data_IF_024380880891
#
_entry.id   IF_024380880891
#
_cell.length_a   1.000
_cell.length_b   1.000
_cell.length_c   1.000
_cell.angle_alpha   90.00
_cell.angle_beta   90.00
_cell.angle_gamma   90.00
#
_symmetry.space_group_name_H-M   'P 1'
#
loop_
_entity.id
_entity.type
_entity.pdbx_description
1 polymer ?
#
# COMPACT_ATOMS: atom_id res chain seq x y z
N UNK A 1 24.00 -21.81 10.54
CA UNK A 1 23.43 -20.55 11.43
C UNK A 1 22.12 -20.57 10.48
N UNK A 2 21.46 -20.75 11.48
CA UNK A 2 19.59 -20.48 10.63
C UNK A 2 19.80 -18.48 10.78
N UNK A 3 19.50 -18.17 9.93
CA UNK A 3 19.47 -16.96 9.89
C UNK A 3 17.97 -16.66 11.27
N UNK A 4 18.00 -15.62 12.17
CA UNK A 4 17.15 -15.31 12.95
C UNK A 4 15.73 -14.46 12.37
N UNK A 5 14.55 -14.94 12.43
CA UNK A 5 13.42 -14.23 12.07
C UNK A 5 13.23 -12.73 12.59
N UNK A 6 13.12 -12.20 11.34
CA UNK A 6 13.11 -10.98 11.69
C UNK A 6 11.67 -10.59 12.20
N UNK A 7 11.84 -9.04 13.77
CA UNK A 7 10.59 -9.09 14.31
C UNK A 7 10.02 -7.92 13.62
N UNK A 8 8.26 -7.36 14.26
CA UNK A 8 8.12 -6.49 13.95
C UNK A 8 8.92 -4.81 13.85
N UNK A 9 9.73 -4.69 14.92
CA UNK A 9 10.60 -3.63 15.28
C UNK A 9 11.56 -3.83 14.04
N UNK A 10 12.61 -5.04 14.27
CA UNK A 10 13.59 -4.77 13.34
C UNK A 10 12.98 -4.45 11.84
N UNK A 11 12.09 -4.78 11.48
CA UNK A 11 11.19 -4.21 10.18
C UNK A 11 10.93 -2.82 10.03
N UNK A 12 10.32 -2.18 11.36
CA UNK A 12 9.79 -0.85 11.39
C UNK A 12 11.35 0.02 11.43
N UNK A 13 12.41 -0.30 11.91
CA UNK A 13 13.63 0.19 11.92
C UNK A 13 14.22 0.33 10.77
N UNK A 14 14.14 -1.00 9.98
CA UNK A 14 14.83 -0.74 8.69
C UNK A 14 13.87 0.41 7.49
N UNK A 15 12.59 -0.03 7.30
CA UNK A 15 11.65 0.78 6.97
C UNK A 15 12.10 2.46 7.24
N UNK A 16 12.18 2.66 8.62
CA UNK A 16 12.48 4.23 8.76
C UNK A 16 13.63 4.61 8.79
N UNK A 17 14.86 3.81 9.22
CA UNK A 17 15.86 4.14 8.48
C UNK A 17 16.15 4.94 6.84
N UNK A 18 15.26 3.70 5.91
CA UNK A 18 15.43 4.14 4.35
C UNK A 18 13.98 4.61 4.10
N UNK A 19 13.41 5.55 4.74
CA UNK A 19 12.16 6.22 4.28
C UNK A 19 12.23 7.33 3.20
N UNK A 20 11.67 7.40 2.33
CA UNK A 20 11.77 7.98 1.04
C UNK A 20 10.94 9.41 0.85
N UNK A 21 11.44 10.22 0.07
CA UNK A 21 10.96 11.58 -0.24
C UNK A 21 10.76 11.73 -1.04
N UNK A 22 9.47 12.31 -1.51
CA UNK A 22 9.00 12.67 -2.55
C UNK A 22 8.49 11.94 -3.86
N UNK A 23 7.94 10.71 -3.08
CA UNK A 23 7.37 9.38 -3.64
C UNK A 23 6.55 8.51 -3.38
N UNK A 24 5.46 9.87 -2.53
CA UNK A 24 4.39 9.98 -2.67
C UNK A 24 3.02 9.61 -3.29
N UNK A 25 2.19 9.71 -2.92
CA UNK A 25 1.00 10.06 -4.09
C UNK A 25 1.48 11.67 -4.92
N UNK A 26 1.09 11.05 -6.37
CA UNK A 26 1.23 12.30 -7.02
C UNK A 26 0.24 13.57 -6.94
N UNK A 27 -1.05 13.09 -6.51
CA UNK A 27 -2.18 13.88 -6.36
C UNK A 27 -2.89 13.84 -5.28
N UNK A 28 -3.18 14.90 -4.27
CA UNK A 28 -3.97 14.78 -3.07
C UNK A 28 -5.71 14.73 -3.73
N UNK A 29 -5.18 13.45 -3.28
CA UNK A 29 -6.46 13.01 -3.76
C UNK A 29 -8.08 12.99 -2.81
N UNK A 30 -7.67 12.28 -1.82
CA UNK A 30 -8.36 13.06 -0.82
C UNK A 30 -9.01 14.16 -0.48
N UNK A 31 -8.45 15.36 -0.87
CA UNK A 31 -8.41 16.88 -0.84
C UNK A 31 -9.42 17.15 -2.17
N UNK A 32 -9.04 16.39 -3.24
CA UNK A 32 -9.56 16.00 -4.78
C UNK A 32 -11.42 16.51 -4.43
N UNK A 33 -11.46 14.91 -3.50
CA UNK A 33 -12.43 14.40 -3.65
C UNK A 33 -13.81 14.91 -2.54
N UNK A 34 -12.89 15.42 -1.48
CA UNK A 34 -13.62 16.58 -0.98
C UNK A 34 -14.55 17.73 -1.61
N UNK A 35 -13.41 17.73 -2.13
CA UNK A 35 -13.64 19.46 -3.34
C UNK A 35 -15.03 19.25 -4.11
N UNK A 36 -14.64 18.11 -4.83
CA UNK A 36 -16.31 17.34 -5.40
C UNK A 36 -17.14 16.83 -4.62
N UNK A 37 -17.45 17.35 -3.01
CA UNK A 37 -18.52 16.86 -2.61
C UNK A 37 -18.26 15.71 -1.79
N UNK A 38 -17.57 14.78 -2.30
CA UNK A 38 -16.90 13.41 -1.44
C UNK A 38 -16.40 13.26 -0.06
N UNK A 39 -17.40 12.77 0.83
CA UNK A 39 -16.48 12.97 2.18
C UNK A 39 -16.74 11.01 2.12
N UNK A 40 -15.72 10.96 3.16
CA UNK A 40 -15.30 9.27 3.64
C UNK A 40 -16.22 9.03 4.49
N UNK A 41 -16.62 8.22 4.94
CA UNK A 41 -17.54 7.49 5.68
C UNK A 41 -17.25 6.56 6.10
N UNK A 42 -16.47 5.82 6.00
CA UNK A 42 -15.86 4.47 6.33
C UNK A 42 -14.14 5.12 6.62
N UNK A 43 -13.52 4.35 7.72
CA UNK A 43 -11.94 4.57 7.58
C UNK A 43 -11.31 2.80 7.60
N UNK A 44 -10.34 2.27 7.09
CA UNK A 44 -9.41 1.23 7.23
C UNK A 44 -8.86 1.48 8.79
N UNK A 45 -8.67 2.95 9.11
CA UNK A 45 -8.00 3.28 10.26
C UNK A 45 -8.68 3.41 11.05
N UNK A 46 -8.31 2.36 12.78
CA UNK A 46 -8.84 2.75 14.17
C UNK A 46 -8.38 3.52 14.47
N UNK A 47 -8.86 4.47 15.87
CA UNK A 47 -7.90 5.29 16.87
C UNK A 47 -7.37 4.01 17.63
N UNK A 48 -6.14 4.01 18.20
CA UNK A 48 -5.44 5.17 18.04
C UNK A 48 -4.23 3.85 16.69
N UNK A 49 -3.96 4.52 15.74
CA UNK A 49 -3.63 3.93 14.33
C UNK A 49 -2.07 4.13 14.43
N UNK A 50 -1.47 3.22 14.54
CA UNK A 50 -0.23 3.55 13.70
C UNK A 50 0.06 2.38 12.65
N UNK A 51 0.00 3.26 11.02
CA UNK A 51 0.29 2.40 10.20
C UNK A 51 1.71 1.71 9.86
N UNK A 52 2.83 1.96 10.40
CA UNK A 52 4.21 1.23 10.40
C UNK A 52 4.03 -0.19 11.15
N UNK A 53 3.42 0.43 12.22
CA UNK A 53 2.94 -1.30 13.17
C UNK A 53 2.32 -1.93 12.47
N UNK A 54 1.09 -1.37 11.66
CA UNK A 54 0.39 -2.15 10.97
C UNK A 54 0.97 -3.23 9.79
N UNK A 55 2.20 -2.28 9.16
CA UNK A 55 2.67 -2.68 8.20
C UNK A 55 3.91 -4.03 8.49
N UNK A 56 4.62 -3.22 9.87
CA UNK A 56 5.89 -4.31 10.02
C UNK A 56 4.91 -5.49 10.50
N UNK A 57 3.88 -5.80 11.48
CA UNK A 57 3.45 -7.39 12.17
C UNK A 57 3.31 -7.81 10.44
N UNK A 58 2.21 -6.83 9.37
CA UNK A 58 1.88 -7.65 8.36
C UNK A 58 2.99 -8.18 7.51
N UNK A 59 3.63 -7.51 7.21
CA UNK A 59 4.88 -8.06 6.65
C UNK A 59 5.20 -9.67 7.24
N UNK A 60 5.69 -9.64 8.55
CA UNK A 60 6.10 -11.00 9.53
C UNK A 60 4.78 -11.73 8.86
N UNK A 61 3.67 -11.34 9.29
CA UNK A 61 2.36 -12.45 9.52
C UNK A 61 2.71 -13.12 7.99
N UNK A 62 2.79 -12.64 7.20
CA UNK A 62 3.24 -12.66 5.31
C UNK A 62 4.16 -14.75 5.49
N UNK A 63 5.02 -14.85 6.45
CA UNK A 63 5.91 -15.58 6.78
C UNK A 63 6.60 -16.07 5.33
N UNK A 64 6.49 -14.82 4.74
CA UNK A 64 8.04 -14.70 3.65
C UNK A 64 9.38 -14.20 3.93
N UNK A 65 10.34 -14.91 3.47
CA UNK A 65 11.90 -14.42 3.82
C UNK A 65 11.83 -12.48 3.27
N UNK A 66 12.82 -12.18 4.75
CA UNK A 66 12.24 -10.90 4.26
C UNK A 66 14.02 -9.95 4.27
N UNK A 67 14.07 -9.10 3.48
CA UNK A 67 15.43 -8.75 3.87
C UNK A 67 15.68 -7.41 3.51
N UNK A 68 16.28 -6.68 4.46
CA UNK A 68 16.61 -5.21 4.27
C UNK A 68 16.86 -4.79 2.87
N UNK A 69 16.96 -3.68 2.22
CA UNK A 69 17.13 -3.17 0.71
C UNK A 69 17.85 -1.57 0.69
N UNK A 70 18.03 -1.35 -0.27
CA UNK A 70 19.12 -0.21 -0.34
C UNK A 70 17.17 0.60 -0.27
N UNK A 71 16.46 0.19 -1.17
CA UNK A 71 14.89 1.13 -0.91
C UNK A 71 14.17 0.80 0.19
N UNK A 72 14.31 -0.03 1.06
CA UNK A 72 13.22 -0.64 1.89
C UNK A 72 13.40 -1.87 2.15
N UNK A 73 12.59 -2.66 2.57
CA UNK A 73 12.15 -4.20 2.57
C UNK A 73 11.83 -5.13 1.72
N UNK A 74 12.56 -6.11 0.95
CA UNK A 74 12.36 -6.95 0.31
C UNK A 74 11.76 -8.30 1.16
N UNK A 75 10.34 -8.83 0.41
CA UNK A 75 9.90 -10.14 0.98
C UNK A 75 9.89 -10.90 -0.59
N UNK A 76 10.09 -12.16 -0.06
CA UNK A 76 10.26 -13.20 -0.49
C UNK A 76 12.12 -13.05 -1.12
N UNK A 77 12.27 -14.37 -2.27
CA UNK A 77 13.48 -14.36 -2.68
C UNK A 77 13.56 -14.26 -4.08
N UNK A 78 14.85 -13.94 -4.78
CA UNK A 78 15.33 -13.71 -6.26
C UNK A 78 14.81 -12.51 -7.11
N UNK A 79 14.62 -12.91 -8.21
CA UNK A 79 13.97 -11.91 -9.46
C UNK A 79 12.41 -12.16 -8.88
N UNK A 80 11.26 -13.16 -7.98
CA UNK A 80 9.94 -12.67 -7.88
C UNK A 80 9.85 -11.65 -6.72
N UNK A 81 10.97 -11.20 -5.98
CA UNK A 81 10.98 -10.39 -4.51
C UNK A 81 10.26 -8.80 -5.11
N UNK A 82 9.38 -8.92 -3.82
CA UNK A 82 8.99 -7.21 -4.29
C UNK A 82 9.70 -6.44 -2.98
N UNK A 83 10.01 -5.33 -3.59
CA UNK A 83 10.31 -4.42 -2.16
C UNK A 83 9.13 -3.71 -1.91
N UNK A 84 8.96 -3.34 -0.38
CA UNK A 84 8.06 -2.52 0.23
C UNK A 84 8.85 -0.98 1.08
N UNK A 85 8.46 0.04 0.84
CA UNK A 85 9.14 1.37 1.70
C UNK A 85 7.96 2.26 1.98
N UNK A 86 8.27 3.00 2.62
CA UNK A 86 7.52 3.90 3.10
C UNK A 86 8.01 5.29 2.89
N UNK A 87 7.44 6.28 2.00
CA UNK A 87 7.41 7.63 1.83
C UNK A 87 7.11 8.58 3.37
N UNK A 88 7.64 9.81 3.56
CA UNK A 88 7.27 10.98 3.80
C UNK A 88 7.47 12.29 2.97
N UNK A 89 7.03 13.16 2.56
CA UNK A 89 7.35 14.22 2.16
C UNK A 89 7.21 15.34 2.75
N UNK A 90 6.40 14.98 4.04
CA UNK A 90 6.50 16.54 4.62
C UNK A 90 7.64 16.25 5.77
N UNK A 91 8.09 17.67 5.62
CA UNK A 91 9.34 17.46 6.91
C UNK A 91 8.92 17.38 8.47
N UNK A 92 9.42 16.46 9.27
CA UNK A 92 9.53 16.55 10.63
C UNK A 92 9.98 14.80 10.75
N UNK A 93 9.62 14.95 12.24
CA UNK A 93 8.84 13.55 13.10
C UNK A 93 8.03 13.06 12.77
N UNK A 94 7.34 12.48 12.64
CA UNK A 94 6.24 11.92 12.31
C UNK A 94 5.75 10.44 11.65
N UNK A 95 4.28 10.27 11.22
CA UNK A 95 4.14 8.86 10.35
C UNK A 95 4.15 9.03 8.79
N UNK A 96 4.73 8.21 7.92
CA UNK A 96 4.42 7.91 6.83
C UNK A 96 3.33 8.20 6.31
N UNK A 97 3.34 8.98 5.00
CA UNK A 97 2.05 9.92 4.32
C UNK A 97 1.66 8.90 2.85
N UNK A 98 2.87 8.13 2.77
CA UNK A 98 2.74 6.82 1.50
C UNK A 98 3.06 5.41 1.86
N UNK A 99 2.66 4.71 1.60
CA UNK A 99 3.36 3.02 1.41
C UNK A 99 3.68 2.94 -0.12
N UNK A 100 4.57 2.31 -0.16
CA UNK A 100 5.30 1.63 -1.56
C UNK A 100 5.28 0.09 -1.76
N UNK A 101 5.28 -0.07 -2.61
CA UNK A 101 5.56 -1.54 -3.52
C UNK A 101 6.36 -1.53 -4.37
N UNK A 102 7.03 -2.15 -4.75
CA UNK A 102 8.22 -2.06 -6.04
C UNK A 102 8.57 -3.70 -6.49
N UNK A 103 9.03 -4.00 -7.80
CA UNK A 103 9.37 -4.88 -8.04
C UNK A 103 10.81 -4.90 -7.44
N UNK A 104 11.55 -6.32 -7.77
CA UNK A 104 12.75 -6.60 -7.17
C UNK A 104 13.59 -5.63 -8.23
N UNK A 105 14.92 -4.86 -8.40
CA UNK A 105 15.57 -4.24 -8.95
C UNK A 105 15.56 -3.33 -9.54
N UNK A 106 13.76 -3.03 -9.80
CA UNK A 106 13.09 -1.48 -9.89
C UNK A 106 13.17 -0.64 -8.90
N UNK A 107 14.01 1.10 -9.22
CA UNK A 107 13.59 1.82 -8.49
C UNK A 107 12.14 2.50 -8.23
N UNK A 108 11.27 2.14 -9.00
CA UNK A 108 10.03 2.66 -8.99
C UNK A 108 9.05 2.12 -8.99
N UNK A 109 7.82 2.57 -7.70
CA UNK A 109 7.00 1.94 -7.35
C UNK A 109 6.25 1.60 -8.03
N UNK A 110 5.55 0.20 -8.04
CA UNK A 110 4.92 -0.06 -9.06
C UNK A 110 2.87 0.24 -8.36
N UNK A 111 3.38 0.35 -6.88
CA UNK A 111 2.10 1.48 -6.32
C UNK A 111 2.35 1.50 -5.45
N UNK A 112 1.68 2.75 -5.43
CA UNK A 112 1.70 4.03 -3.90
C UNK A 112 0.61 3.96 -3.58
N UNK A 113 0.25 3.97 -2.08
CA UNK A 113 -1.04 4.11 -1.21
C UNK A 113 -0.92 4.88 0.08
N UNK A 114 -2.17 5.49 0.78
CA UNK A 114 -1.94 5.85 1.55
C UNK A 114 -2.52 5.03 3.24
N UNK A 115 -2.31 3.58 2.24
CA UNK A 115 -3.27 2.68 3.44
C UNK A 115 -2.54 1.64 3.15
N UNK A 116 -1.39 0.78 4.74
CA UNK A 116 -0.41 -0.17 4.47
C UNK A 116 -1.14 -1.71 4.10
N UNK A 117 -2.53 -1.90 4.52
CA UNK A 117 -3.33 -2.85 4.68
C UNK A 117 -3.64 -2.85 3.48
N UNK A 118 -3.70 -2.32 2.29
CA UNK A 118 -3.83 -2.21 0.39
C UNK A 118 -2.16 -3.05 -0.06
N UNK A 119 -1.10 -2.88 0.81
CA UNK A 119 0.26 -3.00 0.27
C UNK A 119 0.59 -4.46 0.85
N UNK A 120 0.03 -4.94 1.89
CA UNK A 120 -0.22 -6.02 3.02
C UNK A 120 -0.97 -6.80 1.92
N UNK A 121 -2.39 -6.48 1.80
CA UNK A 121 -3.23 -7.49 0.61
C UNK A 121 -2.45 -7.46 -0.86
N UNK A 122 -1.75 -6.49 -1.22
CA UNK A 122 -1.08 -6.83 -2.62
C UNK A 122 -0.40 -7.95 -2.45
N UNK A 123 1.07 -7.61 -1.82
CA UNK A 123 1.90 -9.18 -1.16
C UNK A 123 1.38 -10.24 -1.01
N UNK A 124 -0.17 -10.39 -0.35
CA UNK A 124 -0.61 -12.06 0.01
C UNK A 124 -1.51 -12.60 -1.65
N UNK A 125 -1.62 -11.91 -2.67
CA UNK A 125 -2.46 -11.78 -3.45
C UNK A 125 -1.19 -11.95 -5.01
N UNK A 126 -0.12 -11.50 -4.39
CA UNK A 126 1.23 -11.70 -5.90
C UNK A 126 1.46 -13.02 -6.36
N UNK A 127 1.67 -13.94 -5.25
CA UNK A 127 1.29 -15.55 -5.66
C UNK A 127 0.45 -15.67 -7.01
N UNK A 128 -0.52 -14.98 -6.96
CA UNK A 128 -2.40 -15.56 -7.42
C UNK A 128 -2.30 -14.98 -8.76
N UNK A 129 -2.95 -16.00 -9.88
CA UNK A 129 -3.09 -15.27 -10.98
C UNK A 129 -3.52 -13.80 -11.08
N UNK A 130 -3.64 -12.89 -12.19
CA UNK A 130 -4.28 -11.89 -11.97
C UNK A 130 -5.92 -12.29 -12.58
N UNK A 131 -6.52 -11.58 -12.23
CA UNK A 131 -8.02 -11.84 -12.21
C UNK A 131 -8.51 -10.61 -12.90
N UNK A 132 -9.48 -10.88 -13.18
CA UNK A 132 -10.70 -9.43 -13.77
C UNK A 132 -10.71 -8.52 -13.26
N UNK A 133 -10.97 -7.16 -13.39
CA UNK A 133 -11.09 -5.94 -12.64
C UNK A 133 -12.55 -6.62 -12.25
N UNK A 134 -12.69 -6.46 -10.97
CA UNK A 134 -13.64 -6.62 -9.59
C UNK A 134 -14.69 -5.34 -9.79
N UNK A 135 -15.50 -5.85 -9.86
CA UNK A 135 -16.71 -4.16 -10.14
C UNK A 135 -17.59 -4.12 -8.72
N UNK A 136 -17.09 -3.44 -8.01
CA UNK A 136 -17.96 -2.86 -6.89
C UNK A 136 -17.97 -1.36 -6.54
N UNK A 137 -18.93 -0.82 -5.99
CA UNK A 137 -19.46 0.42 -6.09
C UNK A 137 -18.54 1.41 -5.17
N UNK A 138 -17.73 0.52 -4.04
CA UNK A 138 -16.59 1.08 -3.16
C UNK A 138 -15.37 1.19 -4.15
N UNK A 139 -15.02 0.93 -4.97
CA UNK A 139 -14.21 0.47 -5.62
C UNK A 139 -13.88 2.05 -6.65
N UNK A 140 -13.28 2.46 -7.05
CA UNK A 140 -12.71 3.47 -7.93
C UNK A 140 -11.69 3.06 -8.77
N UNK A 141 -11.78 3.07 -10.16
CA UNK A 141 -10.40 2.97 -10.63
C UNK A 141 -10.48 4.21 -11.90
N UNK A 142 -9.38 4.78 -11.81
CA UNK A 142 -9.10 5.79 -12.78
C UNK A 142 -9.82 7.17 -11.97
N UNK A 143 -9.12 8.39 -12.13
CA UNK A 143 -10.23 9.48 -11.63
C UNK A 143 -11.00 10.64 -12.49
N UNK A 144 -11.64 10.89 -12.34
CA UNK A 144 -12.32 11.82 -13.29
C UNK A 144 -11.77 12.79 -12.97
N UNK A 145 -11.04 13.54 -14.67
CA UNK A 145 -11.01 14.88 -14.87
C UNK A 145 -9.63 14.88 -14.76
N UNK A 146 -8.55 13.48 -14.66
CA UNK A 146 -7.14 13.50 -14.57
C UNK A 146 -6.54 12.78 -15.43
N UNK A 147 -6.24 13.43 -16.58
CA UNK A 147 -4.99 12.71 -17.74
C UNK A 147 -4.42 10.90 -16.92
N UNK A 148 -4.26 10.16 -18.16
CA UNK A 148 -3.62 9.23 -17.53
C UNK A 148 -1.89 9.52 -17.80
N UNK A 149 -1.02 9.73 -16.36
CA UNK A 149 0.14 10.17 -16.31
C UNK A 149 1.35 9.27 -16.03
N UNK A 150 0.90 7.76 -16.55
CA UNK A 150 1.85 6.76 -16.32
C UNK A 150 1.72 6.02 -14.84
N UNK A 151 0.76 6.41 -14.39
CA UNK A 151 -0.04 5.97 -12.64
C UNK A 151 -1.79 6.32 -13.04
N UNK A 152 -2.39 5.25 -12.79
CA UNK A 152 -3.80 5.01 -12.62
C UNK A 152 -4.22 5.36 -11.74
N UNK A 153 -5.29 6.08 -10.86
CA UNK A 153 -5.74 6.50 -9.29
C UNK A 153 -6.72 4.56 -9.18
N UNK A 154 -6.30 3.88 -8.24
CA UNK A 154 -6.85 3.20 -7.35
C UNK A 154 -7.22 3.20 -5.96
N UNK A 155 -8.79 3.20 -5.88
CA UNK A 155 -8.56 3.27 -3.64
C UNK A 155 -10.44 3.28 -3.83
N UNK A 156 -10.78 4.19 -2.82
CA UNK A 156 -12.11 4.15 -2.25
C UNK A 156 -11.87 5.49 -1.62
N UNK A 157 -12.97 6.69 -2.51
CA UNK A 157 -13.25 7.86 -1.38
C UNK A 157 -13.89 7.30 -0.53
N UNK A 158 -15.01 6.48 -0.32
CA UNK A 158 -15.78 6.47 0.70
C UNK A 158 -15.36 5.54 1.82
N UNK A 159 -14.17 4.75 2.12
CA UNK A 159 -13.36 4.69 2.97
C UNK A 159 -11.88 5.37 3.14
N UNK A 160 -11.75 6.48 2.22
CA UNK A 160 -10.57 6.93 2.59
C UNK A 160 -9.22 6.37 2.01
N UNK A 161 -9.34 5.43 1.43
CA UNK A 161 -8.33 4.99 0.62
C UNK A 161 -7.57 5.49 -0.77
N UNK A 162 -6.61 5.64 -1.05
CA UNK A 162 -5.63 6.42 -2.39
C UNK A 162 -4.71 5.73 -2.61
N UNK A 163 -5.07 5.14 -3.86
CA UNK A 163 -3.74 4.57 -4.31
C UNK A 163 -3.47 5.13 -6.11
N UNK A 164 -2.04 4.65 -6.16
CA UNK A 164 -1.42 4.89 -7.75
C UNK A 164 -0.81 3.69 -7.86
N UNK A 165 -1.70 3.18 -8.85
CA UNK A 165 -1.04 1.49 -9.65
C UNK A 165 -0.01 2.16 -11.04
N UNK A 166 1.23 1.09 -11.55
CA UNK A 166 1.44 1.20 -12.55
C UNK A 166 0.95 0.04 -13.43
N UNK A 167 1.16 0.38 -14.86
CA UNK A 167 0.29 -0.94 -15.63
C UNK A 167 -0.77 -1.45 -15.14
N UNK A 168 -1.02 -2.26 -16.36
CA UNK A 168 -2.43 -3.21 -15.91
C UNK A 168 -2.54 -3.89 -15.12
N UNK A 169 -0.86 -4.85 -14.81
CA UNK A 169 -1.39 -5.64 -13.57
C UNK A 169 -0.98 -5.18 -12.30
N UNK A 170 -0.85 -4.25 -11.80
CA UNK A 170 -0.90 -3.45 -10.63
C UNK A 170 -2.01 -2.59 -10.56
N UNK A 171 -2.98 -1.98 -11.40
CA UNK A 171 -3.81 -1.29 -11.38
C UNK A 171 -5.10 -2.85 -10.80
N UNK A 172 -4.93 -3.88 -11.50
CA UNK A 172 -5.72 -4.64 -11.08
C UNK A 172 -5.67 -5.53 -9.89
N UNK A 173 -3.97 -5.77 -9.61
CA UNK A 173 -3.80 -6.27 -7.96
C UNK A 173 -4.03 -5.30 -7.09
N UNK A 174 -3.88 -3.94 -7.49
CA UNK A 174 -4.39 -2.75 -6.42
C UNK A 174 -6.07 -2.73 -5.89
N UNK A 175 -6.73 -3.25 -7.31
CA UNK A 175 -8.28 -2.98 -7.10
C UNK A 175 -8.72 -4.10 -6.35
N UNK A 176 -8.05 -5.46 -6.61
CA UNK A 176 -8.75 -6.41 -5.13
C UNK A 176 -8.01 -6.11 -4.05
N UNK A 177 -6.66 -5.85 -3.95
CA UNK A 177 -6.10 -5.58 -2.84
C UNK A 177 -7.30 -4.35 -1.85
N UNK A 178 -7.48 -3.17 -2.67
CA UNK A 178 -7.95 -2.51 -1.82
C UNK A 178 -9.46 -3.35 -1.39
N UNK A 179 -10.37 -3.95 -2.28
CA UNK A 179 -11.81 -4.69 -1.70
C UNK A 179 -11.12 -5.43 -0.36
N UNK A 180 -9.92 -6.81 -0.99
CA UNK A 180 -9.81 -6.96 0.53
C UNK A 180 -9.36 -6.41 1.46
N UNK A 181 -8.82 -5.37 1.54
CA UNK A 181 -8.42 -4.54 2.84
C UNK A 181 -9.90 -4.23 3.47
N UNK A 182 -10.88 -3.45 3.00
CA UNK A 182 -12.43 -3.65 3.03
C UNK A 182 -13.04 -4.47 3.88
N UNK A 183 -12.54 -5.10 3.21
CA UNK A 183 -13.84 -6.58 3.36
C UNK A 183 -12.90 -7.16 5.02
N UNK A 184 -12.11 -7.12 4.86
CA UNK A 184 -11.00 -7.47 6.13
C UNK A 184 -11.56 -6.77 7.30
N UNK A 185 -11.34 -5.33 7.24
CA UNK A 185 -12.26 -4.90 7.71
C UNK A 185 -13.94 -4.23 8.21
N UNK A 186 -14.11 -4.39 7.31
CA UNK A 186 -15.82 -5.02 7.85
C UNK A 186 -16.07 -6.57 8.37
N UNK A 187 -15.35 -7.02 8.50
CA UNK A 187 -15.25 -8.81 9.08
C UNK A 187 -14.94 -8.31 10.16
N UNK A 188 -13.73 -7.39 10.72
CA UNK A 188 -13.39 -7.42 12.28
C UNK A 188 -14.40 -6.16 12.67
N UNK A 189 -15.25 -5.04 11.91
CA UNK A 189 -16.08 -4.52 12.60
C UNK A 189 -17.67 -5.36 13.13
N UNK A 190 -17.42 -5.87 12.47
CA UNK A 190 -19.29 -6.80 12.51
C UNK A 190 -18.96 -8.18 14.07
N UNK A 191 -17.35 -8.07 14.65
CA UNK A 191 -17.18 -9.17 16.06
C UNK A 191 -17.04 -8.21 17.19
#
# INVERSE_FOLDING_TARGET
MSPQPFTPADITDALVSRRRKGHGLSVPYARKWEVGGCQAVHSLHDYPYNGIDVLSEGLVRLGRPLFPTEYGVAVGEGTTALWVAINRSTRGEGPPDAYLLGRHNEETAQYTGNTPEVVIKLLEQTAQPVVAMPMAEELQVGFPGLPDRGVTYVGSWQWDVHGEARGDEFVLRAAVATLAAIESKRATDAH
#
